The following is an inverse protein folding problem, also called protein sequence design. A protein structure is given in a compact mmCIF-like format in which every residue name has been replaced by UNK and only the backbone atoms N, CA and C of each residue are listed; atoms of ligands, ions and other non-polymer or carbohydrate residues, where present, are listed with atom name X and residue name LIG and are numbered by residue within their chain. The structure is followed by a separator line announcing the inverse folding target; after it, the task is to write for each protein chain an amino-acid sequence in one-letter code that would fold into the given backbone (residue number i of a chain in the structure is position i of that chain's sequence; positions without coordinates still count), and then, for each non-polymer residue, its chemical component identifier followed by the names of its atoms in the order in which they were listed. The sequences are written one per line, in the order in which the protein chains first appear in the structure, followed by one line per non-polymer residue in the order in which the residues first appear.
data_IF_438234800313
#
_entry.id   IF_438234800313
#
_cell.length_a   1.000
_cell.length_b   1.000
_cell.length_c   1.000
_cell.angle_alpha   90.00
_cell.angle_beta   90.00
_cell.angle_gamma   90.00
#
_symmetry.space_group_name_H-M   'P 1'
#
loop_
_entity.id
_entity.type
_entity.pdbx_description
1 polymer ?
#
# COMPACT_ATOMS: atom_id res chain seq x y z
N UNK A 1 -13.43 1.57 6.61
CA UNK A 1 -13.43 0.24 6.14
C UNK A 1 -11.81 -0.43 6.17
N UNK A 2 -11.79 -1.69 6.18
CA UNK A 2 -9.99 -2.13 6.05
C UNK A 2 -10.07 -2.88 4.85
N UNK A 3 -8.88 -2.10 4.26
CA UNK A 3 -8.98 -2.64 2.80
C UNK A 3 -8.27 -3.59 2.68
N UNK A 4 -8.64 -4.60 3.66
CA UNK A 4 -9.06 -6.27 3.75
C UNK A 4 -10.29 -7.30 3.95
N UNK A 5 -11.28 -6.18 4.59
CA UNK A 5 -12.47 -6.79 5.17
C UNK A 5 -13.37 -7.68 3.92
N UNK A 6 -13.15 -7.39 2.44
CA UNK A 6 -13.66 -8.33 1.21
C UNK A 6 -12.36 -8.99 0.63
N UNK A 7 -11.34 -9.30 0.99
CA UNK A 7 -10.08 -10.16 0.53
C UNK A 7 -10.53 -11.30 0.30
N UNK A 8 -10.62 -11.90 -0.88
CA UNK A 8 -10.25 -13.55 -1.11
C UNK A 8 -8.69 -14.16 -1.17
N UNK A 9 -8.77 -14.69 0.22
CA UNK A 9 -7.21 -15.33 0.33
C UNK A 9 -7.05 -16.62 -0.05
N UNK A 10 -5.51 -16.61 -0.12
CA UNK A 10 -5.75 -18.39 -0.99
C UNK A 10 -5.85 -19.28 -0.38
N UNK A 11 -5.49 -20.53 -1.09
CA UNK A 11 -6.17 -21.82 -0.06
C UNK A 11 -4.75 -21.91 1.04
N UNK A 12 -3.34 -21.47 0.61
CA UNK A 12 -1.84 -21.51 1.33
C UNK A 12 -2.52 -20.63 2.65
N UNK A 13 -2.66 -20.91 3.84
CA UNK A 13 -2.92 -20.32 5.11
C UNK A 13 -1.77 -19.39 4.70
N UNK A 14 -2.58 -17.95 5.35
CA UNK A 14 -1.80 -16.35 5.21
C UNK A 14 -1.38 -16.08 6.81
N UNK A 15 -0.16 -16.27 7.26
CA UNK A 15 -0.52 -15.94 8.83
C UNK A 15 -0.78 -14.31 9.39
N UNK A 16 -1.82 -14.82 10.09
CA UNK A 16 -2.28 -13.55 10.61
C UNK A 16 -2.04 -12.19 11.02
N UNK A 17 0.03 -12.66 11.49
CA UNK A 17 0.77 -11.01 11.44
C UNK A 17 0.98 -10.27 10.09
N UNK A 18 0.84 -11.54 9.09
CA UNK A 18 0.65 -10.77 7.49
C UNK A 18 0.19 -10.20 7.27
N UNK A 19 -1.30 -10.96 7.36
CA UNK A 19 -2.34 -10.19 7.21
C UNK A 19 -2.69 -8.38 8.11
N UNK A 20 -2.41 -8.65 8.95
CA UNK A 20 -2.44 -7.55 10.00
C UNK A 20 -1.28 -6.16 9.51
N UNK A 21 -0.01 -6.97 8.91
CA UNK A 21 0.78 -6.12 8.19
C UNK A 21 0.41 -5.47 7.31
N UNK A 22 -0.47 -5.73 6.56
CA UNK A 22 -0.84 -5.49 5.20
C UNK A 22 -2.30 -4.43 5.09
N UNK A 23 -2.86 -4.49 6.46
CA UNK A 23 -3.82 -3.85 7.06
C UNK A 23 -3.50 -2.73 7.75
N UNK A 24 -2.03 -2.22 8.19
CA UNK A 24 -1.57 -1.60 8.78
C UNK A 24 -1.09 -0.69 7.47
N UNK A 25 -0.15 -1.45 6.51
CA UNK A 25 0.24 -0.54 5.24
C UNK A 25 -0.88 0.06 4.47
N UNK A 26 -1.95 -0.85 4.42
CA UNK A 26 -2.85 0.23 3.55
C UNK A 26 -3.71 1.22 4.43
N UNK A 27 -3.61 1.30 5.61
CA UNK A 27 -4.36 1.72 6.01
C UNK A 27 -3.79 3.25 6.32
N UNK A 28 -2.28 2.90 6.78
CA UNK A 28 -1.19 4.34 6.91
C UNK A 28 -0.94 4.50 5.40
N UNK A 29 -1.03 3.64 4.56
CA UNK A 29 -1.04 4.44 3.23
C UNK A 29 -2.56 5.58 2.53
N UNK A 30 -3.75 5.49 3.42
CA UNK A 30 -4.59 5.92 2.96
C UNK A 30 -4.87 7.04 3.88
N UNK A 31 -4.19 7.12 4.67
CA UNK A 31 -3.94 8.33 5.94
C UNK A 31 -3.20 9.40 5.49
N UNK A 32 -3.96 10.57 5.88
CA UNK A 32 -3.37 11.88 5.75
C UNK A 32 -2.99 12.52 7.29
N UNK A 33 -2.83 11.79 7.99
CA UNK A 33 -1.54 11.85 9.17
C UNK A 33 -0.30 12.46 9.23
N UNK A 34 0.07 13.31 9.25
CA UNK A 34 1.60 13.79 9.23
C UNK A 34 2.44 12.63 9.42
N UNK A 35 2.42 12.16 10.27
CA UNK A 35 3.24 11.01 10.66
C UNK A 35 3.17 9.52 9.92
N UNK A 36 2.11 9.15 9.14
CA UNK A 36 1.98 8.36 8.08
C UNK A 36 3.07 7.79 7.76
N UNK A 37 4.00 8.48 7.09
CA UNK A 37 5.74 8.23 6.16
C UNK A 37 6.27 7.86 7.33
N UNK A 38 6.83 8.41 8.50
CA UNK A 38 7.35 7.89 9.45
C UNK A 38 6.83 6.44 9.93
N UNK A 39 5.36 5.99 10.45
CA UNK A 39 5.08 5.64 10.73
C UNK A 39 5.29 4.40 9.85
N UNK A 40 5.49 4.39 8.71
CA UNK A 40 5.36 3.16 7.61
C UNK A 40 7.25 3.25 7.78
N UNK A 41 8.14 4.15 7.97
CA UNK A 41 9.21 3.74 7.86
C UNK A 41 9.91 2.95 9.24
N UNK A 42 9.48 2.93 10.25
CA UNK A 42 9.13 2.34 11.49
C UNK A 42 8.78 1.33 11.86
N UNK A 43 7.56 0.96 11.50
CA UNK A 43 6.79 0.36 11.73
C UNK A 43 6.59 -0.80 10.70
N UNK A 44 6.57 -0.36 9.34
CA UNK A 44 5.95 -1.41 8.20
C UNK A 44 7.19 -1.73 7.86
N UNK A 45 7.96 -1.59 7.30
CA UNK A 45 8.99 -1.61 6.54
C UNK A 45 10.51 -1.78 6.89
N UNK A 46 11.21 -2.97 6.65
CA UNK A 46 12.80 -2.97 7.11
C UNK A 46 13.40 -2.11 7.14
N UNK A 47 14.52 -1.36 7.45
CA UNK A 47 15.51 -0.38 7.49
C UNK A 47 15.95 -0.34 5.88
N UNK A 48 16.12 -0.97 5.23
CA UNK A 48 16.31 -1.36 3.92
C UNK A 48 15.19 -1.46 2.87
N UNK A 49 13.88 -1.44 3.57
CA UNK A 49 12.83 -1.95 2.52
C UNK A 49 12.57 -0.69 1.76
N UNK A 50 12.11 -1.20 0.40
CA UNK A 50 11.67 -0.55 -0.78
C UNK A 50 10.34 -0.47 -1.21
N UNK A 51 9.54 0.63 -1.82
CA UNK A 51 8.51 0.71 -2.04
C UNK A 51 8.46 1.37 -3.91
N UNK A 52 8.05 0.80 -4.28
CA UNK A 52 8.54 1.12 -6.27
C UNK A 52 6.75 0.55 -6.82
N UNK A 53 6.69 2.16 -7.44
CA UNK A 53 5.00 2.38 -7.68
C UNK A 53 5.29 2.38 -9.72
N UNK A 54 5.11 1.68 -10.35
CA UNK A 54 5.66 2.42 -11.51
C UNK A 54 7.07 2.22 -12.19
N UNK A 55 6.94 3.23 -12.14
CA UNK A 55 8.84 3.59 -12.48
C UNK A 55 9.50 4.69 -10.99
N UNK A 56 8.61 4.84 -10.36
CA UNK A 56 8.97 5.50 -9.16
C UNK A 56 9.89 4.55 -8.33
N UNK A 57 10.74 4.82 -7.01
CA UNK A 57 11.09 3.92 -6.16
C UNK A 57 11.41 4.90 -5.19
N UNK A 58 11.11 4.44 -4.09
CA UNK A 58 11.77 4.99 -3.00
C UNK A 58 12.37 4.04 -1.43
N UNK A 59 13.42 4.06 -1.45
CA UNK A 59 14.43 3.52 -0.69
C UNK A 59 14.87 3.80 0.65
N UNK A 60 14.44 2.51 1.40
CA UNK A 60 14.79 2.73 2.80
C UNK A 60 13.29 3.83 3.78
N UNK A 61 14.21 3.35 4.95
CA UNK A 61 13.43 3.92 6.12
C UNK A 61 13.39 5.37 6.06
N UNK A 62 14.97 6.38 5.81
CA UNK A 62 15.05 7.42 5.48
C UNK A 62 14.40 8.00 4.25
N UNK A 63 14.04 7.94 3.05
CA UNK A 63 13.33 8.02 2.32
C UNK A 63 11.58 7.82 2.09
N UNK A 64 11.29 6.58 2.46
CA UNK A 64 10.25 6.52 3.29
C UNK A 64 9.58 7.40 4.34
N UNK A 65 10.51 7.14 4.88
CA UNK A 65 9.68 8.90 6.14
C UNK A 65 10.02 10.48 5.86
N UNK A 66 10.49 10.69 4.76
CA UNK A 66 10.46 12.13 4.10
C UNK A 66 9.96 11.78 2.66
N UNK A 67 8.99 10.70 2.38
CA UNK A 67 8.24 10.79 0.82
C UNK A 67 6.95 11.47 1.35
N UNK A 68 6.84 12.57 0.44
CA UNK A 68 5.71 13.53 0.68
C UNK A 68 4.24 12.14 -0.09
N UNK A 69 3.42 11.81 0.85
CA UNK A 69 2.43 10.65 0.10
C UNK A 69 1.09 11.28 0.11
N UNK A 70 1.10 12.64 0.65
CA UNK A 70 0.04 13.14 0.69
C UNK A 70 -0.47 14.97 0.49
N UNK A 71 0.32 15.48 -0.60
CA UNK A 71 -0.35 16.44 -1.13
C UNK A 71 -0.49 16.76 -2.64
N UNK A 72 -1.53 16.23 -3.49
CA UNK A 72 -2.12 16.20 -4.44
C UNK A 72 -3.15 17.23 -3.75
N UNK A 73 -3.03 18.55 -4.44
CA UNK A 73 -3.76 19.65 -4.14
C UNK A 73 -5.06 19.44 -4.22
N UNK A 74 -5.80 18.48 -4.62
CA UNK A 74 -7.20 18.27 -5.37
C UNK A 74 -8.15 17.31 -4.58
N UNK A 75 -7.00 16.28 -3.87
CA UNK A 75 -7.29 15.06 -3.37
C UNK A 75 -7.92 14.91 -2.22
N UNK A 76 -9.25 14.94 -1.78
CA UNK A 76 -9.78 14.75 -0.49
C UNK A 76 -9.38 13.56 0.66
N UNK A 77 -9.64 12.21 -0.46
CA UNK A 77 -9.02 11.05 -0.01
C UNK A 77 -8.53 9.92 -1.22
N UNK A 78 -8.24 8.92 -0.35
CA UNK A 78 -7.84 7.52 -0.71
C UNK A 78 -7.91 6.54 0.14
N UNK A 79 -8.85 5.42 -0.72
CA UNK A 79 -8.87 4.07 -0.12
C UNK A 79 -8.64 3.05 -0.88
N UNK A 80 -7.50 2.18 -0.53
CA UNK A 80 -7.43 0.90 -1.04
C UNK A 80 -8.54 -0.32 -0.43
N UNK A 81 -8.84 -0.81 -1.29
CA UNK A 81 -10.04 -2.24 -1.70
C UNK A 81 -8.97 -3.75 -1.89
N UNK A 82 -8.59 -4.16 -1.02
CA UNK A 82 -7.57 -5.95 -1.57
C UNK A 82 -8.81 -6.77 -1.88
N UNK A 83 -8.80 -6.84 -3.50
CA UNK A 83 -9.85 -8.07 -4.03
C UNK A 83 -9.61 -9.50 -3.75
N UNK A 84 -8.12 -9.50 -4.18
CA UNK A 84 -7.65 -11.11 -3.79
C UNK A 84 -6.25 -11.06 -3.78
N UNK A 85 -5.65 -11.86 -2.79
CA UNK A 85 -4.33 -11.91 -2.47
C UNK A 85 -4.13 -13.43 -3.34
N UNK A 86 -2.82 -13.72 -3.45
CA UNK A 86 -2.00 -14.74 -4.22
C UNK A 86 -1.07 -14.86 -3.23
N UNK A 87 -0.18 -16.21 -2.82
CA UNK A 87 1.26 -16.35 -2.65
C UNK A 87 1.96 -17.47 -3.46
N UNK A 88 3.39 -16.89 -3.77
CA UNK A 88 4.39 -17.72 -4.40
C UNK A 88 4.98 -18.69 -4.04
N UNK A 89 4.65 -18.86 -2.42
CA UNK A 89 5.10 -20.22 -1.55
C UNK A 89 4.54 -20.31 -0.48
N UNK A 90 4.81 -20.98 0.34
CA UNK A 90 3.99 -22.21 1.56
C UNK A 90 4.27 -21.19 2.82
N UNK A 91 5.17 -20.54 2.80
CA UNK A 91 5.78 -19.75 3.68
C UNK A 91 4.59 -18.08 4.01
N UNK A 92 4.31 -17.85 2.43
CA UNK A 92 2.92 -16.77 2.43
C UNK A 92 3.77 -15.50 3.02
N UNK A 93 5.00 -15.69 2.37
CA UNK A 93 6.08 -14.46 2.73
C UNK A 93 6.20 -13.65 1.04
N UNK A 94 5.92 -14.21 0.35
CA UNK A 94 6.26 -13.78 -1.32
C UNK A 94 4.40 -13.33 -1.98
N UNK A 95 3.76 -12.15 -1.83
CA UNK A 95 2.19 -11.83 -2.50
C UNK A 95 2.54 -11.01 -3.24
N UNK A 96 1.26 -11.46 -3.90
CA UNK A 96 0.39 -10.84 -5.16
C UNK A 96 -0.69 -10.34 -4.40
N UNK A 97 -1.04 -9.29 -4.77
CA UNK A 97 -2.52 -8.58 -4.41
C UNK A 97 -3.24 -8.02 -5.60
N UNK A 98 -4.50 -8.02 -5.91
CA UNK A 98 -5.25 -7.35 -6.93
C UNK A 98 -6.39 -6.26 -6.11
N UNK A 99 -6.15 -5.53 -6.53
CA UNK A 99 -6.72 -4.44 -5.58
C UNK A 99 -7.69 -3.02 -6.70
N UNK A 100 -7.90 -2.30 -5.85
CA UNK A 100 -8.92 -1.01 -6.29
C UNK A 100 -8.72 0.54 -5.08
N UNK A 101 -7.99 1.17 -5.99
CA UNK A 101 -7.66 2.67 -5.33
C UNK A 101 -9.12 3.35 -5.51
N UNK A 102 -10.10 4.02 -4.99
CA UNK A 102 -10.88 4.44 -4.62
C UNK A 102 -10.30 5.76 -4.23
N UNK A 103 -9.99 7.37 -5.48
CA UNK A 103 -9.72 8.20 -5.02
C UNK A 103 -11.06 9.15 -5.07
N UNK A 104 -11.24 10.08 -3.89
CA UNK A 104 -12.15 11.20 -3.40
C UNK A 104 -11.71 12.62 -3.75
N UNK A 105 -12.18 13.18 -4.72
CA UNK A 105 -11.79 14.68 -4.65
C UNK A 105 -12.46 15.51 -3.96
N UNK A 106 -12.12 17.07 -4.04
CA UNK A 106 -12.66 17.65 -2.99
C UNK A 106 -13.97 18.51 -3.27
N UNK A 107 -13.95 18.26 -4.75
CA UNK A 107 -15.82 18.39 -5.34
C UNK A 107 -16.75 17.02 -5.26
N UNK A 108 -16.11 16.28 -4.60
CA UNK A 108 -17.20 15.06 -4.03
C UNK A 108 -17.20 14.09 -5.22
N UNK A 109 -16.44 14.15 -6.58
CA UNK A 109 -15.85 13.26 -7.55
C UNK A 109 -15.44 12.03 -7.00
N UNK A 110 -15.08 10.60 -7.74
CA UNK A 110 -14.43 9.60 -7.32
C UNK A 110 -14.64 9.34 -8.40
N UNK A 111 -12.97 8.40 -8.43
CA UNK A 111 -11.86 7.46 -9.66
C UNK A 111 -12.05 6.43 -8.71
N UNK A 112 -11.91 5.00 -9.35
CA UNK A 112 -11.61 3.93 -8.91
C UNK A 112 -10.99 3.51 -9.79
N UNK A 113 -9.48 3.34 -9.57
CA UNK A 113 -8.06 2.55 -10.36
C UNK A 113 -7.88 1.13 -9.70
N UNK A 114 -7.90 0.26 -10.79
CA UNK A 114 -7.58 -1.00 -10.65
C UNK A 114 -5.80 -0.92 -10.63
N UNK A 115 -5.39 -2.46 -9.39
CA UNK A 115 -4.06 -1.79 -9.49
C UNK A 115 -3.70 -3.57 -9.06
N UNK A 116 -2.09 -4.07 -9.67
CA UNK A 116 -1.70 -4.96 -8.85
C UNK A 116 -0.95 -4.60 -8.25
N UNK A 117 -0.20 -5.53 -7.19
CA UNK A 117 1.07 -5.35 -5.87
C UNK A 117 1.62 -6.48 -6.04
N UNK A 118 2.85 -6.84 -5.65
CA UNK A 118 3.92 -7.82 -5.01
C UNK A 118 4.28 -7.00 -3.66
N UNK A 119 4.10 -8.15 -2.56
CA UNK A 119 4.82 -7.79 -1.61
C UNK A 119 5.57 -8.60 -0.51
N UNK A 120 6.63 -8.53 -0.06
CA UNK A 120 7.62 -9.29 0.16
C UNK A 120 8.24 -9.10 1.41
N UNK A 121 7.42 -9.82 2.43
CA UNK A 121 7.53 -9.95 3.92
C UNK A 121 8.96 -10.40 4.56
N UNK A 122 9.63 -10.02 5.23
CA UNK A 122 10.76 -10.58 6.11
C UNK A 122 10.69 -10.46 7.80
N UNK A 123 10.44 -12.01 7.76
CA UNK A 123 10.40 -12.06 9.31
C UNK A 123 11.23 -11.34 10.53
N UNK A 124 11.37 -10.65 11.03
CA UNK A 124 12.52 -9.92 11.85
C UNK A 124 13.24 -11.24 12.85
N UNK A 125 12.93 -12.43 12.84
CA UNK A 125 13.71 -13.25 14.27
C UNK A 125 13.75 -12.87 15.32
N UNK A 126 13.22 -11.88 15.71
CA UNK A 126 13.15 -11.69 17.42
C UNK A 126 11.43 -11.05 17.68
N UNK A 127 11.01 -10.84 19.13
CA UNK A 127 9.85 -10.33 19.20
C UNK A 127 9.17 -8.82 18.63
N UNK A 128 9.32 -9.00 17.29
CA UNK A 128 9.06 -7.91 16.12
C UNK A 128 8.23 -8.83 15.46
N UNK A 129 6.49 -7.93 14.80
CA UNK A 129 5.90 -8.33 13.87
C UNK A 129 6.64 -8.68 12.25
N UNK A 130 6.21 -9.26 11.77
CA UNK A 130 6.68 -9.47 10.12
C UNK A 130 6.72 -7.74 9.80
N UNK A 131 7.53 -7.75 8.88
CA UNK A 131 7.88 -6.35 7.72
C UNK A 131 7.75 -6.37 6.60
N UNK A 132 7.86 -5.37 5.56
CA UNK A 132 8.07 -5.48 4.48
C UNK A 132 9.02 -5.15 3.96
N UNK A 133 9.58 -6.49 3.29
CA UNK A 133 11.02 -6.09 2.57
C UNK A 133 10.84 -5.18 1.27
N UNK A 134 9.87 -5.42 0.63
CA UNK A 134 9.62 -4.92 -0.47
C UNK A 134 7.90 -4.64 -0.91
N UNK A 135 7.58 -3.58 -1.28
CA UNK A 135 6.10 -3.29 -1.62
C UNK A 135 6.58 -2.80 -3.13
N UNK A 136 5.85 -3.75 -4.52
CA UNK A 136 5.75 -3.24 -5.87
C UNK A 136 4.85 -3.03 -6.47
N UNK A 137 4.53 -1.68 -6.69
CA UNK A 137 3.03 -1.89 -7.22
C UNK A 137 2.68 -1.45 -9.10
N UNK A 138 1.63 -2.09 -9.24
CA UNK A 138 1.65 -1.56 -11.03
C UNK A 138 0.55 -0.83 -11.23
N UNK A 139 -0.58 0.38 -11.56
CA UNK A 139 -1.89 1.05 -11.63
C UNK A 139 -1.20 2.05 -13.02
N UNK A 140 -2.10 1.92 -13.52
CA UNK A 140 -2.73 2.65 -14.63
C UNK A 140 -2.82 4.34 -13.97
N UNK A 141 -2.79 5.60 -14.21
CA UNK A 141 -2.81 6.20 -13.59
C UNK A 141 -3.04 7.28 -14.02
N UNK A 142 -3.28 7.03 -15.32
CA UNK A 142 -3.74 8.10 -16.67
C UNK A 142 -5.03 9.01 -16.69
N UNK A 143 -5.95 8.11 -15.92
CA UNK A 143 -7.06 8.91 -15.43
C UNK A 143 -7.10 10.32 -14.35
N UNK A 144 -6.22 9.38 -13.16
CA UNK A 144 -5.87 9.67 -12.12
C UNK A 144 -5.38 11.37 -12.71
N UNK A 145 -4.63 11.54 -13.76
CA UNK A 145 -3.68 12.15 -13.59
C UNK A 145 -4.24 13.37 -14.42
N UNK A 146 -5.02 12.76 -15.41
CA UNK A 146 -6.23 13.93 -16.20
C UNK A 146 -7.31 14.32 -15.68
N UNK A 147 -7.76 13.52 -14.50
CA UNK A 147 -8.41 14.34 -13.46
C UNK A 147 -7.77 15.47 -12.45
N UNK A 148 -6.62 14.86 -12.02
CA UNK A 148 -5.51 16.34 -11.54
C UNK A 148 -4.91 17.34 -11.68
N UNK A 149 -5.50 17.31 -13.48
CA UNK A 149 -5.03 18.61 -14.64
C UNK A 149 -5.99 19.15 -14.97
N UNK A 150 -7.66 18.85 -14.44
CA UNK A 150 -8.51 19.89 -14.98
C UNK A 150 -8.52 20.80 -13.92
N UNK A 151 -9.02 22.27 -14.72
CA UNK A 151 -9.37 23.07 -13.67
C UNK A 151 -10.74 22.94 -12.65
N UNK A 152 -10.90 22.73 -11.22
CA UNK A 152 -11.69 22.62 -10.44
C UNK A 152 -12.62 24.00 -10.62
#
# INVERSE_FOLDING_TARGET
MSALAQTEWPTTPVPQSIKQLLGSFFELGDSKSEDAARRLADEIFTPEGQIMVNKRTINGAKEISSSNRGLLSSLQSRQHRIAKVYTCNESADDLMLIGVVTWTFDDGQSLDGPFAARAVVQSTGGPGTPRLKLYQGWADMSELLAALAEPK
#
